data_IF_486669687390
#
_entry.id   IF_486669687390
#
_cell.length_a   1.000
_cell.length_b   1.000
_cell.length_c   1.000
_cell.angle_alpha   90.00
_cell.angle_beta   90.00
_cell.angle_gamma   90.00
#
_symmetry.space_group_name_H-M   'P 1'
#
loop_
_entity.id
_entity.type
_entity.pdbx_description
1 polymer ?
#
# COMPACT_ATOMS: atom_id res chain seq x y z
N UNK A 1 10.26 -33.66 -5.62
CA UNK A 1 9.46 -33.31 -6.53
C UNK A 1 9.84 -32.73 -7.35
N UNK A 2 9.47 -32.54 -8.33
CA UNK A 2 10.33 -31.25 -9.43
C UNK A 2 9.18 -30.47 -9.81
N UNK A 3 8.87 -29.56 -9.85
CA UNK A 3 7.99 -28.36 -10.37
C UNK A 3 8.36 -28.38 -12.14
N UNK A 4 7.11 -27.86 -12.45
CA UNK A 4 6.89 -27.56 -13.93
C UNK A 4 8.16 -26.94 -14.34
N UNK A 5 8.52 -26.27 -13.77
CA UNK A 5 9.29 -25.13 -14.06
C UNK A 5 10.97 -25.52 -14.43
N UNK A 6 10.89 -26.84 -13.47
CA UNK A 6 11.97 -27.36 -13.38
C UNK A 6 12.15 -28.16 -14.49
N UNK A 7 11.17 -28.95 -14.80
CA UNK A 7 10.96 -30.38 -15.62
C UNK A 7 11.51 -29.32 -17.42
N UNK A 8 11.00 -28.25 -17.24
CA UNK A 8 11.18 -27.44 -18.75
C UNK A 8 12.56 -26.74 -18.71
N UNK A 9 12.93 -26.56 -17.43
CA UNK A 9 14.29 -26.21 -17.55
C UNK A 9 15.14 -27.07 -18.01
N UNK A 10 14.73 -28.42 -17.43
CA UNK A 10 16.40 -29.50 -17.92
C UNK A 10 16.04 -29.44 -19.24
N UNK A 11 14.79 -29.26 -20.44
CA UNK A 11 14.91 -29.41 -21.45
C UNK A 11 16.06 -28.96 -22.41
N UNK A 12 16.98 -27.83 -21.68
CA UNK A 12 17.96 -27.36 -22.31
C UNK A 12 17.34 -26.35 -23.64
N UNK A 13 16.66 -26.01 -23.47
CA UNK A 13 15.76 -25.28 -24.76
C UNK A 13 15.98 -23.93 -23.98
N UNK A 14 17.31 -23.25 -24.96
CA UNK A 14 17.69 -21.76 -24.60
C UNK A 14 16.29 -20.86 -24.60
N UNK A 15 15.04 -20.91 -25.45
CA UNK A 15 13.95 -20.11 -25.39
C UNK A 15 13.14 -20.54 -24.17
N UNK A 16 13.12 -21.29 -23.96
CA UNK A 16 12.22 -21.87 -22.67
C UNK A 16 13.25 -21.37 -21.54
N UNK A 17 13.86 -21.65 -21.37
CA UNK A 17 15.30 -20.68 -20.15
C UNK A 17 14.82 -19.20 -20.27
N UNK A 18 15.11 -18.62 -21.41
CA UNK A 18 15.03 -17.04 -21.49
C UNK A 18 13.43 -16.33 -20.50
N UNK A 19 12.34 -17.88 -21.28
CA UNK A 19 10.92 -17.26 -20.67
C UNK A 19 10.96 -17.73 -18.79
N UNK A 20 11.33 -18.43 -18.40
CA UNK A 20 11.22 -18.76 -17.25
C UNK A 20 12.41 -17.80 -16.28
N UNK A 21 13.37 -17.19 -16.86
CA UNK A 21 14.29 -16.18 -15.98
C UNK A 21 13.10 -15.03 -15.96
N UNK A 22 12.70 -14.44 -16.99
CA UNK A 22 11.80 -13.85 -17.07
C UNK A 22 10.37 -13.34 -15.83
N UNK A 23 9.90 -14.89 -15.81
CA UNK A 23 9.15 -15.14 -15.12
C UNK A 23 9.06 -15.15 -13.59
N UNK A 24 10.56 -15.78 -13.20
CA UNK A 24 10.90 -15.52 -12.07
C UNK A 24 11.30 -14.05 -11.80
N UNK A 25 11.77 -13.29 -12.30
CA UNK A 25 12.33 -11.94 -12.57
C UNK A 25 10.90 -11.06 -12.16
N UNK A 26 9.59 -11.25 -12.64
CA UNK A 26 8.33 -10.95 -13.01
C UNK A 26 7.85 -11.01 -11.29
N UNK A 27 7.75 -12.45 -10.56
CA UNK A 27 7.53 -12.92 -9.58
C UNK A 27 8.21 -12.46 -8.51
N UNK A 28 9.35 -12.36 -8.74
CA UNK A 28 10.42 -11.45 -7.35
C UNK A 28 9.86 -9.94 -7.53
N UNK A 29 9.49 -9.25 -8.51
CA UNK A 29 9.15 -7.77 -8.56
C UNK A 29 7.48 -7.87 -7.95
N UNK A 30 6.80 -8.61 -8.54
CA UNK A 30 5.10 -8.62 -7.66
C UNK A 30 5.80 -8.64 -5.97
N UNK A 31 6.48 -9.92 -5.57
CA UNK A 31 6.47 -9.96 -3.92
C UNK A 31 7.21 -8.73 -3.60
N UNK A 32 8.16 -8.28 -3.86
CA UNK A 32 8.48 -6.95 -3.44
C UNK A 32 7.50 -5.87 -3.54
N UNK A 33 6.75 -5.66 -4.24
CA UNK A 33 5.56 -5.18 -4.51
C UNK A 33 4.72 -5.26 -3.46
N UNK A 34 4.51 -6.42 -2.88
CA UNK A 34 4.18 -6.84 -1.65
C UNK A 34 4.50 -6.45 -0.59
N UNK A 35 5.43 -6.96 -0.49
CA UNK A 35 6.35 -6.43 0.48
C UNK A 35 6.05 -4.78 1.06
N UNK A 36 6.23 -4.03 0.20
CA UNK A 36 6.57 -2.46 0.46
C UNK A 36 5.17 -2.41 0.42
N UNK A 37 4.19 -2.94 0.20
CA UNK A 37 2.51 -2.49 0.39
C UNK A 37 2.48 -2.89 1.77
N UNK A 38 2.34 -3.95 2.47
CA UNK A 38 2.66 -4.26 4.02
C UNK A 38 2.98 -3.63 4.63
N UNK A 39 4.27 -2.61 4.65
CA UNK A 39 4.81 -1.95 5.34
C UNK A 39 4.28 -0.26 5.63
N UNK A 40 3.48 -0.04 4.61
CA UNK A 40 2.62 1.59 4.19
C UNK A 40 2.31 1.38 5.57
N UNK A 41 2.30 2.92 5.99
CA UNK A 41 1.45 3.47 7.19
C UNK A 41 0.76 4.62 7.25
N UNK A 42 -0.30 4.39 7.74
CA UNK A 42 -0.98 5.84 7.68
C UNK A 42 -1.17 6.67 8.76
N UNK A 43 -0.74 7.91 8.45
CA UNK A 43 -0.82 8.76 9.48
C UNK A 43 -1.84 10.11 9.62
N UNK A 44 -2.56 10.73 10.69
CA UNK A 44 -3.57 11.05 10.83
C UNK A 44 -3.92 12.37 11.80
N UNK A 45 -4.08 13.48 11.78
CA UNK A 45 -3.50 14.20 13.09
C UNK A 45 -5.66 15.02 12.64
N UNK A 46 -5.71 15.64 14.52
CA UNK A 46 -6.77 16.36 14.16
C UNK A 46 -6.58 17.30 15.60
N UNK A 47 -7.50 18.16 16.17
CA UNK A 47 -7.32 18.83 17.41
C UNK A 47 -5.76 19.48 17.64
N UNK A 48 -5.39 20.46 16.22
CA UNK A 48 -4.33 20.99 16.01
C UNK A 48 -3.34 20.57 16.19
N UNK A 49 -2.94 18.97 16.03
CA UNK A 49 -1.97 17.85 15.91
C UNK A 49 -1.86 17.39 17.37
N UNK A 50 -2.75 17.46 18.45
CA UNK A 50 -2.75 17.45 19.44
C UNK A 50 -3.14 15.55 19.47
N UNK A 51 -3.76 15.35 18.52
CA UNK A 51 -4.52 13.85 18.29
C UNK A 51 -3.74 12.95 17.20
N UNK A 52 -2.91 12.57 17.57
CA UNK A 52 -1.82 11.53 15.98
C UNK A 52 -2.59 10.03 16.13
N UNK A 53 -3.38 9.69 14.99
CA UNK A 53 -2.73 8.45 14.52
C UNK A 53 -2.32 7.93 13.96
N UNK A 54 -2.14 5.90 13.90
CA UNK A 54 -1.49 5.74 13.07
C UNK A 54 -1.95 4.34 12.58
N UNK A 55 -1.99 4.31 11.25
CA UNK A 55 -2.68 2.62 10.84
C UNK A 55 -2.03 2.23 9.93
N UNK A 56 -2.47 0.74 10.10
CA UNK A 56 -1.69 -0.14 8.85
C UNK A 56 -1.75 -0.02 7.67
N UNK A 57 -1.33 -0.53 6.85
CA UNK A 57 -1.68 -0.54 5.32
C UNK A 57 -3.08 -1.11 5.13
N UNK A 58 -3.74 -2.01 5.98
CA UNK A 58 -5.32 -1.69 5.94
C UNK A 58 -5.89 -1.08 6.39
N UNK A 59 -5.53 -0.12 7.21
CA UNK A 59 -6.64 0.49 7.29
C UNK A 59 -6.86 0.12 9.26
N UNK A 60 -6.07 -0.67 9.93
CA UNK A 60 -6.18 -1.41 11.07
C UNK A 60 -5.12 0.19 12.28
N UNK A 61 -5.98 0.71 13.16
CA UNK A 61 -5.21 1.06 14.12
C UNK A 61 -4.20 0.69 14.99
N UNK A 62 -2.92 1.28 14.80
CA UNK A 62 -1.97 0.52 15.13
C UNK A 62 -1.34 1.33 16.24
N UNK A 63 -1.74 3.04 16.31
CA UNK A 63 -1.08 4.26 16.85
C UNK A 63 -2.23 4.72 17.43
N UNK A 64 -2.18 5.56 18.48
CA UNK A 64 -2.81 6.63 19.23
C UNK A 64 -2.15 7.55 20.23
N UNK A 65 -1.95 8.66 19.76
CA UNK A 65 -1.05 9.15 20.61
C UNK A 65 -1.91 10.84 21.11
N UNK A 66 -2.47 10.92 21.87
CA UNK A 66 -2.79 12.27 22.50
C UNK A 66 -2.30 13.02 23.55
N UNK A 67 -2.08 14.26 23.61
CA UNK A 67 -1.08 15.51 23.73
C UNK A 67 -1.96 15.27 25.08
N UNK A 68 -1.55 15.36 26.51
CA UNK A 68 -1.83 16.09 27.41
C UNK A 68 -2.96 17.39 27.52
N UNK A 69 -2.72 17.83 26.77
CA UNK A 69 -3.45 19.30 25.86
C UNK A 69 -4.86 18.98 25.63
N UNK A 70 -4.79 17.73 25.30
CA UNK A 70 -6.05 17.59 24.24
C UNK A 70 -7.09 16.79 25.21
N UNK A 71 -6.71 16.52 26.62
CA UNK A 71 -7.42 16.32 27.82
C UNK A 71 -8.57 17.39 27.89
N UNK A 72 -7.90 18.63 28.38
CA UNK A 72 -8.76 19.23 28.35
C UNK A 72 -10.56 19.56 27.42
N UNK A 73 -10.24 18.73 26.22
CA UNK A 73 -11.77 18.55 25.49
C UNK A 73 -12.61 18.27 26.37
N UNK A 74 -13.67 18.21 26.21
CA UNK A 74 -14.51 17.19 26.53
C UNK A 74 -14.66 15.74 26.11
N UNK A 75 -15.75 15.26 26.99
CA UNK A 75 -15.03 13.53 26.28
C UNK A 75 -15.80 13.22 24.64
N UNK A 76 -16.83 13.94 24.48
CA UNK A 76 -17.48 14.06 22.67
C UNK A 76 -16.64 14.33 22.18
N UNK A 77 -15.68 15.46 22.56
CA UNK A 77 -14.93 16.37 21.70
C UNK A 77 -13.75 16.01 21.17
N UNK A 78 -12.88 14.57 22.37
CA UNK A 78 -12.22 13.97 22.14
C UNK A 78 -12.46 12.72 21.47
N UNK A 79 -13.22 12.27 21.67
CA UNK A 79 -13.86 11.14 21.00
C UNK A 79 -14.01 11.68 19.38
N UNK A 80 -14.99 12.78 19.14
CA UNK A 80 -14.45 13.50 17.82
C UNK A 80 -13.10 13.32 17.27
N UNK A 81 -12.38 13.82 17.87
CA UNK A 81 -11.02 14.07 17.04
C UNK A 81 -10.35 12.99 16.92
N UNK A 82 -10.85 11.82 17.75
CA UNK A 82 -10.17 10.51 17.81
C UNK A 82 -10.61 10.22 16.27
N UNK A 83 -11.22 10.01 16.38
CA UNK A 83 -12.00 9.64 14.79
C UNK A 83 -11.62 10.26 13.88
N UNK A 84 -11.70 11.38 14.22
CA UNK A 84 -11.24 12.54 12.52
C UNK A 84 -9.60 11.69 12.15
N UNK A 85 -9.09 11.85 13.23
CA UNK A 85 -7.39 11.20 13.33
C UNK A 85 -6.99 9.76 12.56
N UNK A 86 -7.99 9.25 12.85
CA UNK A 86 -8.15 7.75 12.44
C UNK A 86 -8.82 7.86 10.97
N UNK A 87 -9.71 8.68 10.52
CA UNK A 87 -9.65 8.84 9.42
C UNK A 87 -9.17 9.54 8.24
N UNK A 88 -8.39 10.32 8.71
CA UNK A 88 -6.91 10.60 7.92
C UNK A 88 -6.14 9.53 7.82
N UNK A 89 -6.06 9.49 9.15
CA UNK A 89 -5.08 8.23 8.70
C UNK A 89 -4.75 6.90 8.00
N UNK A 90 -6.20 6.49 7.71
CA UNK A 90 -6.72 5.35 6.36
C UNK A 90 -6.45 6.17 5.47
N UNK A 91 -7.03 7.53 4.92
CA UNK A 91 -6.91 7.73 4.18
C UNK A 91 -5.69 8.12 3.42
N UNK A 92 -4.47 8.60 4.88
CA UNK A 92 -3.23 8.61 4.02
C UNK A 92 -2.65 7.05 3.88
N UNK A 93 -2.90 6.10 4.51
CA UNK A 93 -2.29 4.78 4.19
C UNK A 93 -2.98 4.61 2.65
N UNK A 94 -4.09 4.76 2.46
CA UNK A 94 -4.28 4.52 0.75
C UNK A 94 -3.87 5.64 -0.09
N UNK A 95 -3.49 6.55 -0.01
CA UNK A 95 -2.70 7.38 -0.70
C UNK A 95 -1.31 7.00 -0.51
N UNK A 96 -0.19 6.06 0.18
CA UNK A 96 0.18 5.29 -0.01
C UNK A 96 0.44 4.56 -0.73
N UNK A 97 -0.67 3.78 -0.26
CA UNK A 97 -0.62 2.30 -1.17
C UNK A 97 -0.66 2.70 -2.83
N UNK A 98 -1.46 4.10 -2.92
CA UNK A 98 -2.03 4.14 -4.29
C UNK A 98 -0.38 4.59 -4.73
N UNK A 99 0.07 5.44 -4.55
CA UNK A 99 1.71 5.70 -4.68
C UNK A 99 2.93 4.85 -4.82
N UNK A 100 2.34 3.41 -4.05
CA UNK A 100 3.54 2.38 -4.46
C UNK A 100 2.70 1.61 -6.18
N UNK A 101 1.81 1.37 -6.33
CA UNK A 101 0.70 0.93 -7.23
C UNK A 101 1.12 1.65 -8.51
N UNK A 102 0.60 3.08 -8.34
CA UNK A 102 0.64 3.55 -9.67
C UNK A 102 1.93 3.29 -10.42
N UNK A 103 2.93 3.30 -10.51
CA UNK A 103 3.82 3.34 -11.38
C UNK A 103 3.74 1.97 -11.91
N UNK A 104 3.48 0.91 -10.84
CA UNK A 104 3.54 -0.30 -11.94
C UNK A 104 2.39 -0.81 -13.27
N UNK A 105 1.04 -0.03 -12.43
CA UNK A 105 0.23 -0.27 -13.14
C UNK A 105 0.26 0.73 -14.10
N UNK A 106 0.78 1.67 -14.37
CA UNK A 106 1.18 2.71 -15.71
C UNK A 106 1.59 1.61 -16.91
N UNK A 107 3.07 1.44 -15.92
CA UNK A 107 3.96 0.75 -16.82
C UNK A 107 3.35 -0.96 -17.26
N UNK A 108 2.72 -1.45 -16.44
CA UNK A 108 1.82 -2.48 -17.12
C UNK A 108 0.77 -2.83 -18.38
N UNK A 109 -0.02 -1.55 -17.97
CA UNK A 109 -1.19 -1.40 -18.63
C UNK A 109 -0.80 -0.51 -19.80
N UNK A 110 0.21 0.31 -20.04
CA UNK A 110 1.02 1.10 -20.81
C UNK A 110 0.19 2.32 -21.01
N UNK A 111 -0.13 2.90 -22.27
CA UNK A 111 -1.06 4.13 -22.36
C UNK A 111 -2.22 4.14 -22.53
N UNK A 112 -2.84 2.59 -23.06
CA UNK A 112 -3.81 2.80 -23.35
C UNK A 112 -4.89 2.67 -21.96
N UNK A 113 -4.20 2.08 -20.40
CA UNK A 113 -4.61 2.34 -19.68
C UNK A 113 -5.25 3.64 -18.86
N UNK A 114 -4.63 4.95 -19.59
CA UNK A 114 -4.54 5.73 -19.11
C UNK A 114 -5.91 6.65 -19.84
N UNK A 115 -6.89 6.71 -19.26
CA UNK A 115 -7.82 7.86 -20.08
C UNK A 115 -7.81 8.75 -19.43
N UNK A 116 -8.17 9.87 -20.05
CA UNK A 116 -8.84 10.97 -19.28
C UNK A 116 -10.04 10.64 -18.38
N UNK A 117 -9.65 11.33 -17.55
CA UNK A 117 -10.84 10.94 -17.54
C UNK A 117 -11.80 11.79 -17.08
N UNK A 118 -12.17 11.95 -17.36
CA UNK A 118 -13.58 12.15 -17.49
C UNK A 118 -13.64 12.78 -18.02
N UNK A 119 -14.11 12.88 -18.32
CA UNK A 119 -14.40 14.32 -18.26
C UNK A 119 -15.33 14.06 -18.64
N UNK A 120 -16.04 14.88 -18.50
CA UNK A 120 -16.50 14.72 -18.95
C UNK A 120 -17.18 15.42 -18.63
#
# INVERSE_FOLDING_TARGET
>A
MTSPADALRGSGDPEIERLLEQFNADVAEVERLRDQMTEVRGHGEAADGRVVAETSSTGELVGLTIDPRAMRLGSDELAAAVLEAAGAAVRNATEGMTDLVDPFIAETIGETGRRPRNER
#
